data_IF_101910629798
#
_entry.id   IF_101910629798
#
_cell.length_a   1.000
_cell.length_b   1.000
_cell.length_c   1.000
_cell.angle_alpha   90.00
_cell.angle_beta   90.00
_cell.angle_gamma   90.00
#
_symmetry.space_group_name_H-M   'P 1'
#
loop_
_entity.id
_entity.type
_entity.pdbx_description
1 polymer ?
#
# COMPACT_ATOMS: atom_id res chain seq x y z
N UNK A 1 22.99 55.83 -30.89
CA UNK A 1 22.62 56.24 -29.77
C UNK A 1 21.75 55.81 -29.33
N UNK A 2 21.70 53.89 -29.41
CA UNK A 2 20.68 53.22 -28.56
C UNK A 2 21.55 52.14 -28.20
N UNK A 3 21.73 51.55 -27.08
CA UNK A 3 22.54 50.52 -26.81
C UNK A 3 21.42 49.39 -26.02
N UNK A 4 21.85 47.93 -26.45
CA UNK A 4 21.81 46.89 -25.72
C UNK A 4 20.20 46.34 -25.59
N UNK A 5 19.38 45.27 -25.97
CA UNK A 5 19.63 43.90 -25.38
C UNK A 5 19.34 42.62 -25.85
N UNK A 6 20.02 42.03 -26.81
CA UNK A 6 20.16 40.58 -27.35
C UNK A 6 20.02 39.62 -25.92
N UNK A 7 20.07 39.45 -24.98
CA UNK A 7 20.31 38.65 -24.35
C UNK A 7 19.66 37.10 -24.72
N UNK A 8 21.12 36.23 -24.73
CA UNK A 8 20.82 34.45 -25.28
C UNK A 8 19.93 34.02 -24.15
N UNK A 9 18.89 33.85 -24.53
CA UNK A 9 17.99 32.34 -24.45
C UNK A 9 17.96 31.05 -24.35
N UNK A 10 19.18 30.93 -24.49
CA UNK A 10 19.63 29.24 -24.92
C UNK A 10 18.51 28.14 -23.23
N UNK A 11 17.95 28.07 -23.55
CA UNK A 11 16.88 27.43 -22.86
C UNK A 11 17.42 25.68 -22.90
N UNK A 12 18.34 25.30 -22.04
CA UNK A 12 18.61 24.19 -21.68
C UNK A 12 17.60 23.20 -21.08
N UNK A 13 16.44 23.03 -22.07
CA UNK A 13 15.46 21.68 -21.68
C UNK A 13 16.66 20.85 -20.75
N UNK A 14 16.87 20.64 -20.08
CA UNK A 14 17.15 19.68 -19.01
C UNK A 14 16.21 18.54 -19.50
N UNK A 15 15.85 17.75 -20.13
CA UNK A 15 15.42 16.66 -20.00
C UNK A 15 15.95 15.73 -19.09
N UNK A 16 15.42 15.87 -18.03
CA UNK A 16 15.25 14.74 -16.74
C UNK A 16 14.71 13.49 -17.57
N UNK A 17 15.32 12.88 -18.25
CA UNK A 17 14.84 10.94 -18.37
C UNK A 17 14.45 10.99 -17.54
N UNK A 18 13.17 10.55 -16.98
CA UNK A 18 12.58 9.65 -15.80
C UNK A 18 13.47 8.34 -16.13
N UNK A 19 14.32 7.93 -15.04
CA UNK A 19 15.28 6.91 -14.99
C UNK A 19 14.22 5.86 -14.12
N UNK A 20 14.27 4.83 -14.83
CA UNK A 20 13.51 4.08 -15.49
C UNK A 20 14.38 2.84 -14.14
N UNK A 21 13.02 2.52 -12.75
CA UNK A 21 13.64 1.25 -12.24
C UNK A 21 14.02 0.45 -12.69
N UNK A 22 15.30 -0.48 -12.23
CA UNK A 22 15.62 -1.58 -12.69
C UNK A 22 15.45 -2.93 -11.99
N UNK A 23 14.82 -3.79 -12.65
CA UNK A 23 14.50 -5.17 -11.65
C UNK A 23 16.03 -5.32 -10.83
N UNK A 24 16.13 -5.89 -9.76
CA UNK A 24 17.64 -6.51 -9.62
C UNK A 24 17.47 -7.75 -8.70
N UNK A 25 18.03 -8.67 -9.50
CA UNK A 25 18.00 -9.92 -9.24
C UNK A 25 16.50 -10.79 -9.51
N UNK A 26 16.62 -11.79 -8.84
CA UNK A 26 15.35 -12.62 -8.87
C UNK A 26 14.53 -12.31 -7.74
N UNK A 27 13.22 -12.43 -7.63
CA UNK A 27 12.03 -12.40 -6.42
C UNK A 27 12.35 -13.53 -5.32
N UNK A 28 12.73 -12.83 -4.52
CA UNK A 28 12.94 -13.89 -3.11
C UNK A 28 11.67 -14.17 -1.98
N UNK A 29 11.12 -15.16 -1.89
CA UNK A 29 10.29 -15.70 -1.11
C UNK A 29 10.30 -14.88 0.23
N UNK A 30 9.50 -14.31 0.85
CA UNK A 30 8.74 -13.86 1.53
C UNK A 30 7.96 -14.27 2.59
N UNK A 31 7.15 -14.96 1.81
CA UNK A 31 6.59 -16.12 3.07
C UNK A 31 5.69 -17.04 2.65
N UNK A 32 5.62 -18.33 3.09
CA UNK A 32 4.73 -19.34 2.15
C UNK A 32 3.46 -19.60 2.69
N UNK A 33 2.62 -19.51 1.77
CA UNK A 33 0.86 -19.99 2.09
C UNK A 33 0.54 -18.88 2.71
N UNK A 34 0.85 -17.48 2.12
CA UNK A 34 0.65 -16.20 3.20
C UNK A 34 -0.03 -15.22 1.95
N UNK A 35 -0.72 -14.65 2.22
CA UNK A 35 -1.65 -13.15 1.78
C UNK A 35 -0.99 -11.74 2.25
N UNK A 36 -1.23 -10.98 1.25
CA UNK A 36 -1.07 -9.14 2.12
C UNK A 36 0.23 -8.79 2.43
N UNK A 37 1.24 -9.53 1.63
CA UNK A 37 2.67 -9.17 2.52
C UNK A 37 2.81 -7.16 2.77
N UNK A 38 3.22 -7.11 3.98
CA UNK A 38 3.82 -5.97 4.01
C UNK A 38 4.81 -6.06 4.57
N UNK A 39 6.00 -4.87 4.95
CA UNK A 39 6.84 -4.50 5.65
C UNK A 39 7.21 -2.94 6.54
N UNK A 40 7.82 -3.00 7.28
CA UNK A 40 8.45 -2.18 7.75
C UNK A 40 10.15 -1.91 8.09
N UNK A 41 10.85 -0.72 7.88
CA UNK A 41 12.69 -0.47 8.47
C UNK A 41 12.29 -0.52 9.87
N UNK A 42 13.41 -1.46 10.73
CA UNK A 42 13.54 -1.25 12.24
C UNK A 42 14.62 -0.42 11.82
N UNK A 43 15.76 -0.85 11.46
CA UNK A 43 16.75 -0.21 11.48
C UNK A 43 17.56 -0.07 10.11
N UNK A 44 18.88 -0.15 10.34
CA UNK A 44 19.72 0.96 8.38
C UNK A 44 19.75 -0.92 7.81
N UNK A 45 19.48 -2.20 8.80
CA UNK A 45 19.43 -3.27 7.59
C UNK A 45 18.50 -4.21 8.63
N UNK A 46 17.66 -4.09 9.19
CA UNK A 46 16.76 -4.70 9.52
C UNK A 46 15.22 -4.48 9.22
N UNK A 47 14.55 -5.37 8.74
CA UNK A 47 13.07 -5.12 8.23
C UNK A 47 12.38 -5.93 9.20
N UNK A 48 11.08 -5.80 9.03
CA UNK A 48 10.25 -6.91 9.95
C UNK A 48 8.74 -6.39 8.71
N UNK A 49 8.49 -7.96 8.29
CA UNK A 49 7.40 -8.48 7.40
C UNK A 49 6.28 -8.64 8.41
N UNK A 50 5.51 -9.19 7.29
CA UNK A 50 3.91 -9.61 8.03
C UNK A 50 3.53 -10.58 6.52
N UNK A 51 2.65 -11.68 6.53
CA UNK A 51 1.75 -11.80 6.27
C UNK A 51 0.77 -12.66 6.54
N UNK A 52 -0.01 -12.62 6.36
CA UNK A 52 -1.33 -13.71 6.06
C UNK A 52 -1.59 -15.18 5.85
N UNK A 53 -0.78 -16.21 6.70
CA UNK A 53 -0.76 -17.55 6.42
C UNK A 53 -2.22 -17.94 6.45
N UNK A 54 -2.75 -18.58 5.49
CA UNK A 54 -4.00 -19.47 6.09
C UNK A 54 -3.55 -21.10 5.51
N UNK A 55 -3.69 -21.98 6.46
CA UNK A 55 -3.45 -23.11 6.84
C UNK A 55 -4.29 -24.01 7.92
N UNK A 56 -4.18 -24.92 7.42
CA UNK A 56 -5.71 -26.21 8.22
C UNK A 56 -6.70 -25.60 9.15
N UNK A 57 -7.40 -24.53 7.78
CA UNK A 57 -8.35 -23.94 8.56
C UNK A 57 -8.56 -22.53 9.25
N UNK A 58 -7.00 -22.37 9.07
CA UNK A 58 -7.00 -21.46 10.07
C UNK A 58 -6.23 -20.47 9.77
N UNK A 59 -6.24 -18.27 9.78
CA UNK A 59 -5.73 -17.42 9.67
C UNK A 59 -4.90 -16.70 10.56
N UNK A 60 -3.48 -16.94 10.17
CA UNK A 60 -2.41 -16.69 11.11
C UNK A 60 -1.76 -15.18 10.21
N UNK A 61 -1.55 -14.37 11.25
CA UNK A 61 -0.51 -12.84 10.85
C UNK A 61 0.46 -13.18 11.45
N UNK A 62 1.31 -13.78 10.51
CA UNK A 62 2.78 -14.35 10.90
C UNK A 62 3.99 -13.31 10.49
N UNK A 63 4.98 -13.10 11.39
CA UNK A 63 5.72 -12.01 11.55
C UNK A 63 7.23 -12.45 10.63
N UNK A 64 7.81 -11.93 9.73
CA UNK A 64 9.12 -12.56 9.11
C UNK A 64 9.85 -10.91 9.47
N UNK A 65 11.42 -11.42 9.57
CA UNK A 65 12.80 -10.47 9.59
C UNK A 65 13.68 -11.02 8.63
N UNK A 66 14.28 -9.35 7.74
CA UNK A 66 15.21 -9.65 7.25
C UNK A 66 15.95 -9.09 7.76
N UNK A 67 17.79 -9.52 8.12
CA UNK A 67 18.57 -8.78 8.11
C UNK A 67 19.97 -8.37 7.39
N UNK A 68 19.49 -8.65 6.17
CA UNK A 68 20.09 -8.08 4.72
C UNK A 68 19.64 -7.25 3.24
N UNK A 69 18.26 -6.79 4.26
CA UNK A 69 17.75 -5.64 3.58
C UNK A 69 17.18 -6.24 2.05
N UNK A 70 16.06 -7.46 2.68
CA UNK A 70 15.45 -8.00 1.97
C UNK A 70 15.67 -9.53 0.90
N UNK A 71 17.16 -9.54 0.88
CA UNK A 71 17.86 -10.60 0.24
C UNK A 71 17.57 -12.04 0.90
N UNK A 72 17.14 -12.09 2.27
CA UNK A 72 16.18 -12.98 2.80
C UNK A 72 15.51 -13.11 3.63
N UNK A 73 14.11 -13.85 4.26
CA UNK A 73 13.77 -13.68 4.98
C UNK A 73 13.38 -14.72 6.07
N UNK A 74 12.97 -14.67 7.43
CA UNK A 74 12.65 -15.49 8.09
C UNK A 74 11.87 -15.17 9.08
N UNK A 75 10.61 -16.62 8.95
CA UNK A 75 9.45 -16.31 10.05
C UNK A 75 9.69 -15.91 11.56
N UNK A 76 9.59 -15.43 12.20
CA UNK A 76 10.02 -14.80 13.75
C UNK A 76 8.87 -14.74 14.94
N UNK A 77 8.02 -15.16 14.24
CA UNK A 77 7.23 -14.82 15.38
C UNK A 77 5.18 -14.82 14.67
N UNK A 78 4.32 -15.11 15.75
CA UNK A 78 2.84 -14.75 15.26
C UNK A 78 2.27 -13.80 16.02
N UNK A 79 1.52 -13.18 15.51
CA UNK A 79 0.59 -11.83 16.13
C UNK A 79 -0.60 -12.42 17.13
N UNK A 80 -1.32 -13.33 15.79
CA UNK A 80 -2.45 -13.85 16.40
C UNK A 80 -2.44 -14.85 15.25
N UNK A 81 -3.68 -15.93 15.97
CA UNK A 81 -3.77 -17.00 14.66
C UNK A 81 -5.84 -17.04 15.30
N UNK A 82 -6.10 -17.29 14.37
CA UNK A 82 -8.10 -17.77 14.66
C UNK A 82 -8.19 -18.37 13.24
N UNK A 83 -9.79 -19.30 13.87
CA UNK A 83 -10.35 -20.33 12.72
C UNK A 83 -10.66 -19.30 11.75
N UNK A 84 -10.53 -19.94 10.92
CA UNK A 84 -10.87 -18.95 9.28
C UNK A 84 -12.60 -19.40 8.94
N UNK A 85 -13.00 -20.28 9.50
CA UNK A 85 -14.63 -20.85 9.43
C UNK A 85 -15.84 -19.56 10.04
N UNK A 86 -14.99 -19.28 11.13
CA UNK A 86 -15.78 -18.05 12.41
C UNK A 86 -15.39 -16.83 12.01
N UNK A 87 -13.84 -16.62 11.45
CA UNK A 87 -13.25 -15.27 11.78
C UNK A 87 -12.44 -14.76 10.58
N UNK A 88 -12.40 -13.83 9.94
CA UNK A 88 -11.86 -12.89 9.02
C UNK A 88 -10.56 -12.21 9.75
N UNK A 89 -9.28 -12.76 9.90
CA UNK A 89 -8.35 -12.47 10.51
C UNK A 89 -7.04 -12.03 9.61
N UNK A 90 -6.58 -10.72 8.95
CA UNK A 90 -6.42 -10.39 7.77
C UNK A 90 -5.48 -9.59 7.77
N UNK A 91 -4.55 -9.20 6.77
CA UNK A 91 -4.02 -7.72 5.89
C UNK A 91 -3.16 -7.24 7.04
N UNK A 92 -2.73 -7.85 7.80
CA UNK A 92 -1.92 -7.29 8.75
C UNK A 92 -0.53 -5.89 8.49
N UNK A 93 -0.25 -4.51 9.30
CA UNK A 93 0.65 -3.61 9.00
C UNK A 93 1.42 -3.00 10.41
N UNK A 94 2.55 -3.69 10.57
CA UNK A 94 2.76 -3.27 11.68
C UNK A 94 3.39 -2.16 11.47
N UNK A 95 3.73 -1.12 12.53
CA UNK A 95 4.44 0.32 12.42
C UNK A 95 5.33 0.77 13.76
N UNK A 96 6.33 0.81 13.63
CA UNK A 96 7.46 0.96 14.70
C UNK A 96 7.18 2.22 15.06
N UNK A 97 7.06 2.56 16.28
CA UNK A 97 7.20 4.03 17.35
C UNK A 97 8.53 4.56 17.79
N UNK A 98 8.17 5.92 17.89
CA UNK A 98 9.46 6.21 18.35
C UNK A 98 10.34 5.70 19.50
N UNK A 99 9.54 5.08 20.25
CA UNK A 99 10.50 4.55 21.55
C UNK A 99 11.15 3.12 21.06
N UNK A 100 10.72 3.04 20.08
CA UNK A 100 10.90 1.46 19.70
C UNK A 100 10.01 0.28 19.57
N UNK A 101 9.07 0.41 19.50
CA UNK A 101 7.77 -0.60 20.36
C UNK A 101 7.18 -0.96 18.85
N UNK A 102 6.24 -1.94 18.43
CA UNK A 102 5.88 -2.06 17.28
C UNK A 102 4.66 -2.24 17.57
N UNK A 103 3.51 -1.26 16.96
CA UNK A 103 1.72 -1.53 16.84
C UNK A 103 1.92 -1.99 16.15
N UNK A 104 0.63 -2.93 15.57
CA UNK A 104 0.30 -3.80 14.72
C UNK A 104 -1.36 -3.59 14.49
N UNK A 105 -1.04 -2.84 13.72
CA UNK A 105 -2.94 -2.95 13.18
C UNK A 105 -3.58 -4.28 11.64
N UNK A 106 -4.24 -5.24 12.00
CA UNK A 106 -4.88 -5.99 10.90
C UNK A 106 -6.76 -6.25 10.74
N UNK A 107 -7.30 -6.96 10.14
CA UNK A 107 -8.19 -7.14 10.00
C UNK A 107 -8.83 -8.07 10.82
N UNK A 108 -10.09 -8.34 11.60
CA UNK A 108 -10.77 -8.91 12.41
C UNK A 108 -12.39 -8.83 12.57
N UNK A 109 -12.83 -9.82 11.57
CA UNK A 109 -14.23 -10.07 11.73
C UNK A 109 -14.88 -11.20 11.95
N UNK A 110 -16.10 -11.13 12.87
CA UNK A 110 -16.74 -12.52 13.26
C UNK A 110 -17.61 -12.68 12.13
N UNK A 111 -17.29 -13.82 10.98
CA UNK A 111 -18.31 -14.30 10.06
C UNK A 111 -20.01 -15.32 10.32
N UNK A 112 -21.04 -14.93 9.82
CA UNK A 112 -22.11 -15.41 10.13
C UNK A 112 -22.23 -16.91 9.52
N UNK A 113 -23.39 -17.40 10.02
CA UNK A 113 -24.10 -18.87 9.66
C UNK A 113 -24.65 -19.43 8.31
N UNK A 114 -24.81 -17.80 7.55
CA UNK A 114 -25.00 -17.88 6.34
C UNK A 114 -24.59 -18.48 5.07
N UNK A 115 -25.40 -18.53 4.05
CA UNK A 115 -24.88 -18.99 2.70
C UNK A 115 -23.96 -17.61 2.17
N UNK A 116 -22.70 -18.08 2.32
CA UNK A 116 -21.90 -16.98 1.95
C UNK A 116 -20.76 -16.62 2.68
N UNK A 117 -21.34 -16.66 4.17
CA UNK A 117 -20.26 -16.23 5.31
C UNK A 117 -20.42 -15.07 5.32
N UNK A 118 -21.28 -14.32 5.33
CA UNK A 118 -21.26 -12.31 5.16
C UNK A 118 -20.86 -12.34 6.93
N UNK A 119 -19.56 -11.17 7.18
CA UNK A 119 -19.70 -11.07 8.40
C UNK A 119 -21.06 -10.71 9.16
N UNK A 120 -20.83 -11.08 10.66
CA UNK A 120 -22.18 -10.55 11.75
C UNK A 120 -21.99 -9.94 13.00
N UNK A 121 -20.31 -9.67 12.92
CA UNK A 121 -20.05 -8.97 13.79
C UNK A 121 -18.99 -8.08 13.34
N UNK A 122 -18.47 -7.11 12.89
CA UNK A 122 -17.88 -5.94 12.54
C UNK A 122 -16.88 -5.81 13.46
N UNK A 123 -15.70 -6.58 14.10
CA UNK A 123 -15.40 -5.96 14.93
C UNK A 123 -14.01 -5.18 14.07
N UNK A 124 -13.46 -4.32 14.94
CA UNK A 124 -12.06 -3.96 14.18
C UNK A 124 -11.42 -3.81 15.75
N UNK A 125 -10.40 -4.44 15.53
CA UNK A 125 -9.22 -4.47 17.12
C UNK A 125 -8.06 -4.23 16.20
N UNK A 126 -8.09 -2.67 16.58
CA UNK A 126 -6.52 -2.17 16.13
C UNK A 126 -6.81 -1.08 17.50
N UNK A 127 -5.26 -0.71 17.59
CA UNK A 127 -4.45 0.89 18.00
C UNK A 127 -5.31 1.17 16.64
N UNK A 128 -5.92 1.92 15.74
CA UNK A 128 -6.81 1.78 15.36
C UNK A 128 -7.46 3.44 14.00
N UNK A 129 -7.95 2.77 12.90
CA UNK A 129 -8.89 3.64 11.66
C UNK A 129 -10.19 2.96 11.39
N UNK A 130 -11.06 3.32 10.62
CA UNK A 130 -12.88 2.78 10.83
C UNK A 130 -13.41 2.51 9.65
N UNK A 131 -14.10 2.31 9.29
CA UNK A 131 -15.33 1.84 8.14
C UNK A 131 -16.68 2.63 8.33
N UNK A 132 -17.59 2.95 7.70
CA UNK A 132 -18.85 3.83 7.89
C UNK A 132 -20.35 3.64 7.03
N UNK A 133 -19.97 2.10 6.97
CA UNK A 133 -21.26 1.35 6.79
C UNK A 133 -21.31 0.33 5.75
N UNK A 134 -22.86 -0.20 5.00
CA UNK A 134 -22.57 -1.04 3.72
C UNK A 134 -22.38 -0.80 2.62
N UNK A 135 -21.45 -1.63 2.42
CA UNK A 135 -20.79 -1.36 0.90
C UNK A 135 -20.08 0.09 0.72
N UNK A 136 -20.36 0.70 1.52
CA UNK A 136 -19.03 1.98 1.63
C UNK A 136 -17.45 1.87 2.10
N UNK A 137 -16.47 2.08 1.70
CA UNK A 137 -15.00 1.92 2.67
C UNK A 137 -14.96 3.36 2.20
N UNK A 138 -14.74 4.04 3.56
CA UNK A 138 -14.00 5.50 3.84
C UNK A 138 -12.81 5.44 3.86
N UNK A 139 -11.89 6.53 3.75
CA UNK A 139 -10.24 6.48 4.05
C UNK A 139 -10.53 7.52 5.39
N UNK A 140 -10.40 6.96 6.14
CA UNK A 140 -10.34 7.71 7.57
C UNK A 140 -9.12 8.53 7.88
N UNK A 141 -8.77 9.41 8.57
CA UNK A 141 -7.85 10.45 9.55
C UNK A 141 -8.02 9.84 10.52
N UNK A 142 -6.77 9.24 11.29
CA UNK A 142 -7.16 9.97 13.07
C UNK A 142 -5.79 10.88 13.21
N UNK A 143 -5.08 11.30 14.02
CA UNK A 143 -3.79 12.63 14.36
C UNK A 143 -3.56 11.94 15.83
N UNK A 144 -2.68 11.57 15.91
CA UNK A 144 -1.87 11.83 17.36
C UNK A 144 -0.76 12.37 17.11
N UNK A 145 -0.53 13.31 18.30
CA UNK A 145 0.47 14.51 18.63
C UNK A 145 1.68 14.08 19.55
N UNK A 146 1.05 12.70 20.05
CA UNK A 146 1.73 12.51 21.80
C UNK A 146 1.82 10.81 21.87
N UNK A 147 2.48 10.46 20.36
CA UNK A 147 2.99 9.20 20.80
C UNK A 147 1.80 8.25 20.87
N UNK A 148 0.64 8.53 20.69
CA UNK A 148 -0.36 7.76 20.38
C UNK A 148 -1.55 7.57 21.63
N UNK A 149 -1.00 8.72 22.46
CA UNK A 149 -1.78 8.73 23.76
C UNK A 149 -2.76 9.22 24.04
N UNK A 150 -3.29 10.15 23.23
CA UNK A 150 -4.21 10.84 22.73
C UNK A 150 -4.43 10.59 20.66
N UNK A 151 -5.62 10.67 20.68
CA UNK A 151 -6.15 10.51 19.43
C UNK A 151 -7.26 11.84 19.27
N UNK A 152 -7.21 12.21 17.82
CA UNK A 152 -8.02 13.40 17.38
C UNK A 152 -9.60 12.42 16.87
N UNK A 153 -10.32 13.09 16.61
CA UNK A 153 -11.77 12.61 16.47
C UNK A 153 -11.79 12.13 15.28
N UNK A 154 -12.38 11.30 15.00
CA UNK A 154 -12.57 10.56 13.52
C UNK A 154 -13.04 11.69 12.42
N UNK A 155 -11.98 11.59 11.42
CA UNK A 155 -12.55 12.13 10.07
C UNK A 155 -12.28 11.50 8.62
N UNK A 156 -13.19 11.43 8.21
CA UNK A 156 -13.20 10.41 6.41
C UNK A 156 -12.49 12.04 6.03
N UNK A 157 -11.62 11.57 4.85
CA UNK A 157 -11.30 12.60 3.87
C UNK A 157 -11.69 11.82 2.20
N UNK A 158 -12.11 10.56 1.91
CA UNK A 158 -12.98 10.40 0.72
C UNK A 158 -13.75 9.12 1.53
N UNK A 159 -14.33 9.28 0.28
CA UNK A 159 -16.00 8.29 0.63
C UNK A 159 -17.09 8.81 0.85
N UNK A 160 -17.04 9.76 1.93
CA UNK A 160 -18.27 10.60 2.60
C UNK A 160 -19.73 10.81 1.62
N UNK A 161 -19.42 11.03 0.37
CA UNK A 161 -20.21 11.65 -1.06
C UNK A 161 -20.57 10.18 -1.55
N UNK A 162 -19.89 8.90 -1.20
CA UNK A 162 -19.92 7.84 -2.54
C UNK A 162 -20.46 6.35 -1.76
N UNK A 163 -21.53 5.82 -2.41
CA UNK A 163 -21.42 4.26 -1.67
C UNK A 163 -20.64 3.37 -2.38
N UNK A 164 -19.29 4.02 -2.38
CA UNK A 164 -18.14 2.90 -3.63
C UNK A 164 -17.01 2.76 -1.84
N UNK A 165 -16.49 1.45 -2.48
CA UNK A 165 -15.26 1.18 -1.42
C UNK A 165 -14.12 2.36 -1.77
N UNK A 166 -13.54 3.23 -1.15
CA UNK A 166 -12.34 3.71 -1.24
C UNK A 166 -11.55 2.96 -0.66
N UNK A 167 -10.75 1.79 -0.78
CA UNK A 167 -9.89 0.63 -0.19
C UNK A 167 -8.72 1.08 -0.19
N UNK A 168 -7.58 0.09 0.34
CA UNK A 168 -6.48 -0.05 0.23
C UNK A 168 -5.42 1.43 0.18
N UNK A 169 -5.58 2.17 1.12
CA UNK A 169 -4.98 3.45 0.82
C UNK A 169 -3.86 3.95 1.71
N UNK A 170 -2.90 4.07 0.78
CA UNK A 170 -1.55 4.37 0.86
C UNK A 170 -1.16 5.59 0.31
N UNK A 171 -0.38 6.62 1.88
CA UNK A 171 0.06 8.05 1.70
C UNK A 171 1.79 8.32 1.85
N UNK A 172 2.16 9.19 0.63
CA UNK A 172 3.29 9.19 0.78
C UNK A 172 3.45 10.87 1.08
N UNK A 173 4.41 11.76 1.76
CA UNK A 173 5.13 12.57 1.11
C UNK A 173 5.44 12.89 -0.20
N UNK A 174 5.59 13.81 -0.46
CA UNK A 174 6.29 15.02 -1.96
C UNK A 174 7.98 15.04 -1.79
N UNK A 175 8.16 15.31 -0.79
CA UNK A 175 9.81 15.39 -0.07
C UNK A 175 9.84 15.49 1.28
N UNK A 176 11.20 14.43 1.98
CA UNK A 176 11.62 14.59 3.05
C UNK A 176 10.58 16.37 3.78
N UNK A 177 10.54 15.82 4.32
CA UNK A 177 9.52 17.16 5.73
C UNK A 177 8.52 17.45 5.04
N UNK A 178 8.05 17.64 3.83
CA UNK A 178 6.87 18.26 3.21
C UNK A 178 5.36 18.61 3.99
N UNK A 179 4.98 19.67 3.84
CA UNK A 179 3.83 19.61 4.45
C UNK A 179 3.00 18.90 3.12
N UNK A 180 3.49 18.49 2.09
CA UNK A 180 2.61 18.17 0.87
C UNK A 180 2.20 16.82 0.83
N UNK A 181 1.57 15.69 0.78
CA UNK A 181 1.30 14.49 0.95
C UNK A 181 0.02 14.04 -0.08
N UNK A 182 0.31 12.79 -0.74
CA UNK A 182 -0.30 12.28 -1.82
C UNK A 182 -0.95 11.22 -1.00
N UNK A 183 -1.99 11.29 -1.69
CA UNK A 183 -3.19 9.80 -0.88
C UNK A 183 -3.74 8.86 -1.99
N UNK A 184 -3.04 7.62 -2.46
CA UNK A 184 -3.84 6.67 -3.40
C UNK A 184 -4.61 5.48 -2.83
N UNK A 185 -5.90 4.97 -3.48
CA UNK A 185 -6.63 4.36 -3.30
C UNK A 185 -7.10 3.96 -4.40
N UNK A 186 -7.58 2.43 -4.09
CA UNK A 186 -8.90 2.05 -5.08
C UNK A 186 -10.48 2.49 -5.03
N UNK A 187 -11.10 2.49 -6.43
CA UNK A 187 -12.33 3.25 -6.27
C UNK A 187 -13.19 2.04 -7.19
N UNK A 188 -14.72 1.86 -6.64
CA UNK A 188 -15.07 1.28 -7.59
C UNK A 188 -16.22 2.11 -7.99
N UNK A 189 -16.23 3.38 -7.93
CA UNK A 189 -16.88 4.58 -7.92
C UNK A 189 -17.57 5.12 -9.23
N UNK A 190 -16.73 3.90 -10.60
CA UNK A 190 -17.28 4.01 -11.80
C UNK A 190 -17.64 2.62 -12.53
N UNK A 191 -17.98 1.94 -11.46
CA UNK A 191 -18.30 0.28 -12.20
C UNK A 191 -17.07 -0.47 -12.07
N UNK A 192 -15.86 -0.19 -12.58
CA UNK A 192 -14.40 -1.45 -12.63
C UNK A 192 -13.74 -0.41 -11.73
N UNK A 193 -12.98 -1.28 -10.74
CA UNK A 193 -11.95 -0.97 -9.53
C UNK A 193 -11.07 0.33 -10.29
N UNK A 194 -10.90 1.48 -10.12
CA UNK A 194 -9.65 2.43 -10.51
C UNK A 194 -8.87 2.77 -9.05
N UNK A 195 -7.65 3.25 -9.70
CA UNK A 195 -6.86 3.81 -8.45
C UNK A 195 -6.58 5.46 -8.85
N UNK A 196 -7.05 5.50 -7.61
CA UNK A 196 -7.06 7.24 -7.84
C UNK A 196 -6.38 8.09 -7.05
N UNK A 197 -6.01 9.50 -7.00
CA UNK A 197 -5.11 9.97 -5.78
C UNK A 197 -5.70 11.01 -5.51
N UNK A 198 -5.50 11.66 -4.26
CA UNK A 198 -6.40 12.68 -3.57
C UNK A 198 -4.74 13.68 -2.94
N UNK A 199 -4.51 15.22 -3.13
CA UNK A 199 -3.53 15.55 -2.35
C UNK A 199 -3.66 16.31 -1.23
N UNK A 200 -3.08 16.35 -0.38
CA UNK A 200 -2.98 17.48 0.99
C UNK A 200 -1.79 18.49 0.94
N UNK A 201 -2.34 19.30 0.67
CA UNK A 201 -1.30 20.88 1.13
C UNK A 201 -0.81 21.03 2.15
N UNK A 202 -1.49 20.26 3.85
CA UNK A 202 -0.84 21.06 4.54
C UNK A 202 -0.62 19.80 5.66
N UNK A 203 -0.65 18.62 5.08
CA UNK A 203 0.29 17.33 6.26
C UNK A 203 -1.48 16.67 6.85
N UNK A 204 -1.79 17.03 6.10
CA UNK A 204 -3.33 15.63 6.22
C UNK A 204 -4.59 16.74 6.66
N UNK A 205 -3.72 17.93 7.62
CA UNK A 205 -5.19 18.46 8.09
C UNK A 205 -6.31 19.12 7.09
N UNK A 206 -6.18 18.61 5.48
CA UNK A 206 -7.20 18.92 4.78
C UNK A 206 -6.94 18.43 3.78
N UNK A 207 -7.56 17.77 2.92
CA UNK A 207 -7.49 17.23 1.40
C UNK A 207 -8.04 17.62 0.23
N UNK A 208 -7.99 17.71 -0.76
CA UNK A 208 -8.70 18.25 -1.76
C UNK A 208 -9.48 17.26 -2.28
N UNK A 209 -10.89 18.17 -2.25
CA UNK A 209 -12.10 17.12 -2.83
C UNK A 209 -12.56 16.44 -4.15
N UNK A 210 -11.54 17.03 -4.87
CA UNK A 210 -11.48 16.09 -6.29
C UNK A 210 -10.29 14.76 -6.27
N UNK A 211 -10.56 13.75 -6.78
CA UNK A 211 -9.76 12.85 -6.80
C UNK A 211 -9.48 12.64 -8.72
N UNK A 212 -7.87 12.53 -8.85
CA UNK A 212 -7.18 12.06 -9.95
C UNK A 212 -6.95 10.59 -10.37
N UNK A 213 -7.31 10.26 -11.73
CA UNK A 213 -7.38 9.08 -11.87
C UNK A 213 -6.12 8.93 -12.00
N UNK A 214 -5.24 8.22 -11.72
CA UNK A 214 -4.18 7.25 -11.62
C UNK A 214 -3.76 6.41 -12.44
N UNK A 215 -4.78 5.31 -12.53
CA UNK A 215 -4.94 4.09 -13.06
C UNK A 215 -6.12 3.59 -13.14
N UNK A 216 -6.44 2.95 -14.26
CA UNK A 216 -7.62 1.99 -14.54
C UNK A 216 -7.96 2.30 -15.79
N UNK A 217 -8.60 1.83 -16.08
CA UNK A 217 -9.61 1.83 -17.51
C UNK A 217 -11.40 1.07 -17.19
N UNK A 218 -12.40 0.96 -18.36
CA UNK A 218 -13.62 0.76 -18.07
C UNK A 218 -13.60 -1.14 -18.43
N UNK A 219 -12.58 -1.68 -18.86
CA UNK A 219 -13.00 -2.87 -19.19
C UNK A 219 -12.10 -3.90 -18.41
N UNK A 220 -11.54 -3.16 -17.52
CA UNK A 220 -10.56 -4.03 -16.59
C UNK A 220 -10.59 -3.16 -15.07
N UNK A 221 -10.17 -3.81 -13.46
CA UNK A 221 -10.05 -3.53 -12.87
C UNK A 221 -8.17 -3.52 -12.49
N UNK A 222 -8.39 -2.19 -11.63
CA UNK A 222 -7.04 -1.72 -10.76
C UNK A 222 -6.94 -1.45 -9.30
N UNK A 223 -6.42 -1.88 -8.17
CA UNK A 223 -6.51 -2.16 -7.64
C UNK A 223 -5.21 -2.40 -6.37
N UNK A 224 -5.47 -2.73 -5.00
CA UNK A 224 -4.53 -2.93 -3.73
C UNK A 224 -2.97 -2.23 -4.37
N UNK A 225 -3.31 -0.48 -4.46
CA UNK A 225 -2.67 0.67 -4.55
C UNK A 225 -1.62 0.63 -3.43
N UNK A 226 -0.51 1.11 -4.00
CA UNK A 226 0.83 1.81 -2.93
C UNK A 226 1.49 2.66 -3.46
N UNK A 227 1.64 3.56 -2.40
CA UNK A 227 3.16 4.73 -2.88
C UNK A 227 4.42 4.80 -2.09
N UNK A 228 5.25 5.31 -2.42
CA UNK A 228 6.71 5.36 -1.74
C UNK A 228 7.42 6.30 -2.55
N UNK A 229 8.02 7.09 -1.54
CA UNK A 229 8.90 8.28 -1.76
C UNK A 229 10.69 7.37 -1.90
N UNK A 230 11.08 7.12 -2.99
CA UNK A 230 12.46 7.11 -3.41
C UNK A 230 13.45 7.85 -3.57
N UNK A 231 14.09 8.25 -3.13
CA UNK A 231 15.11 9.68 -3.18
C UNK A 231 13.68 11.24 -3.73
N UNK A 232 14.19 11.28 -4.81
CA UNK A 232 13.42 12.71 -5.79
C UNK A 232 12.27 11.97 -6.28
N UNK A 233 12.19 11.00 -6.06
CA UNK A 233 11.19 9.80 -6.75
C UNK A 233 9.99 9.50 -5.96
N UNK A 234 8.51 9.14 -6.75
CA UNK A 234 7.55 8.83 -6.60
C UNK A 234 7.31 7.82 -7.20
N UNK A 235 6.81 6.04 -6.55
CA UNK A 235 6.65 4.98 -7.04
C UNK A 235 5.04 4.83 -6.65
N UNK A 236 4.60 4.40 -7.69
CA UNK A 236 2.84 3.91 -7.50
C UNK A 236 3.09 2.27 -7.85
N UNK A 237 2.33 1.51 -7.36
CA UNK A 237 1.91 0.41 -7.72
C UNK A 237 0.37 0.04 -7.27
N UNK A 238 0.15 -0.95 -8.25
CA UNK A 238 -0.80 -1.40 -8.65
C UNK A 238 -1.22 -3.23 -8.89
N UNK A 239 -2.11 -3.87 -8.07
CA UNK A 239 -2.80 -5.16 -9.04
C UNK A 239 -3.76 -4.68 -10.10
N UNK A 240 -3.61 -5.03 -11.28
CA UNK A 240 -3.99 -5.10 -12.50
C UNK A 240 -4.50 -6.18 -13.31
N UNK A 241 -5.86 -6.35 -13.93
CA UNK A 241 -5.93 -7.89 -15.03
C UNK A 241 -6.19 -6.51 -15.96
N UNK A 242 -5.19 -5.98 -16.35
CA UNK A 242 -5.43 -4.95 -17.93
C UNK A 242 -5.06 -6.25 -18.26
N UNK A 243 -3.90 -6.96 -18.37
CA UNK A 243 -3.11 -7.81 -19.18
C UNK A 243 -3.87 -9.53 -19.30
N UNK A 244 -5.01 -9.03 -18.84
CA UNK A 244 -5.95 -10.62 -18.77
C UNK A 244 -6.50 -10.94 -17.00
N UNK A 245 -6.80 -12.14 -17.27
CA UNK A 245 -7.30 -13.21 -15.71
C UNK A 245 -8.56 -12.69 -15.22
N UNK A 246 -8.56 -13.06 -13.95
CA UNK A 246 -10.44 -13.03 -13.03
C UNK A 246 -9.70 -11.93 -11.77
N UNK A 247 -10.35 -10.96 -11.78
CA UNK A 247 -10.12 -10.28 -10.63
C UNK A 247 -10.48 -10.71 -9.54
N UNK A 248 -9.71 -10.67 -8.01
CA UNK A 248 -8.30 -9.82 -7.97
C UNK A 248 -7.10 -10.05 -8.50
N UNK A 249 -6.99 -11.53 -9.20
CA UNK A 249 -5.59 -12.20 -10.13
C UNK A 249 -5.69 -11.14 -11.28
N UNK A 250 -3.95 -10.85 -11.00
CA UNK A 250 -3.78 -9.83 -12.46
C UNK A 250 -2.23 -9.57 -12.42
N UNK A 251 -1.66 -8.70 -13.08
CA UNK A 251 -0.46 -8.44 -13.04
C UNK A 251 0.11 -7.40 -11.90
N UNK A 252 1.31 -7.33 -11.12
CA UNK A 252 1.84 -6.57 -10.61
C UNK A 252 2.42 -5.88 -11.62
N UNK A 253 2.08 -4.16 -11.22
CA UNK A 253 2.77 -3.18 -12.31
C UNK A 253 3.30 -1.69 -11.49
N UNK A 254 3.97 -1.15 -11.82
CA UNK A 254 4.67 0.62 -11.37
C UNK A 254 4.29 0.97 -13.09
N UNK A 255 3.72 2.07 -12.57
CA UNK A 255 3.44 2.80 -14.07
C UNK A 255 3.39 2.50 -15.50
N UNK A 256 2.91 1.26 -15.10
CA UNK A 256 2.63 0.22 -16.70
C UNK A 256 3.68 -0.62 -17.02
N UNK A 257 4.68 -0.58 -16.23
CA UNK A 257 5.83 -1.54 -16.25
C UNK A 257 5.34 -2.54 -15.43
N UNK A 258 5.40 -3.80 -15.85
CA UNK A 258 4.78 -4.95 -15.23
C UNK A 258 6.40 -5.68 -14.31
N UNK A 259 5.88 -5.40 -13.35
CA UNK A 259 6.51 -6.38 -11.96
C UNK A 259 6.50 -7.87 -12.04
N UNK A 260 5.46 -8.31 -12.09
CA UNK A 260 5.24 -9.91 -11.78
C UNK A 260 4.13 -10.01 -12.94
N UNK A 261 3.56 -10.84 -13.75
CA UNK A 261 2.96 -11.04 -14.33
C UNK A 261 1.74 -12.14 -13.79
N UNK A 262 0.79 -12.77 -14.11
CA UNK A 262 -0.13 -13.27 -13.66
C UNK A 262 -0.06 -14.57 -13.23
N UNK A 263 -0.51 -15.13 -12.31
CA UNK A 263 -0.77 -13.94 -11.01
C UNK A 263 -0.35 -13.33 -10.11
N UNK A 264 -0.70 -12.24 -10.17
CA UNK A 264 0.34 -11.38 -9.17
C UNK A 264 -1.29 -11.26 -8.16
N UNK A 265 -1.35 -10.42 -7.04
CA UNK A 265 -2.19 -9.61 -6.24
C UNK A 265 -1.75 -9.21 -5.08
N UNK A 266 -2.51 -8.41 -3.99
CA UNK A 266 -2.15 -7.64 -2.85
C UNK A 266 -0.63 -7.06 -2.82
N UNK A 267 -0.42 -6.21 -3.89
CA UNK A 267 0.76 -5.50 -3.97
C UNK A 267 1.30 -4.32 -3.02
N UNK A 268 2.26 -4.42 -2.67
CA UNK A 268 3.05 -3.47 -1.23
C UNK A 268 3.89 -2.75 -1.91
N UNK A 269 5.17 -2.03 -1.23
CA UNK A 269 6.38 -1.62 -1.44
C UNK A 269 7.38 -0.83 0.44
N UNK A 270 8.61 -1.56 0.20
CA UNK A 270 9.33 -1.07 1.07
C UNK A 270 10.38 -0.44 0.47
N UNK A 271 10.78 0.85 1.00
CA UNK A 271 11.60 2.13 0.84
C UNK A 271 12.72 1.17 1.09
N UNK A 272 14.17 0.87 1.02
CA UNK A 272 15.59 0.42 1.35
C UNK A 272 16.35 1.71 1.66
N UNK A 273 16.51 2.48 0.92
CA UNK A 273 17.14 3.57 0.32
C UNK A 273 16.91 4.72 -0.67
N UNK A 274 17.66 5.43 -0.51
CA UNK A 274 17.38 6.59 -1.86
C UNK A 274 17.22 6.43 -3.31
N UNK A 275 17.68 4.96 -3.10
CA UNK A 275 17.98 4.65 -4.76
C UNK A 275 17.50 3.51 -4.64
N UNK A 276 16.60 2.55 -3.78
CA UNK A 276 16.37 1.52 -4.14
C UNK A 276 15.05 1.13 -2.89
N UNK A 277 14.25 -0.31 -3.50
CA UNK A 277 12.98 -0.55 -2.54
C UNK A 277 12.97 -1.84 -3.29
N UNK A 278 11.57 -2.99 -2.33
CA UNK A 278 11.07 -3.69 -2.32
C UNK A 278 9.80 -3.67 -2.90
N UNK A 279 9.21 -4.32 -4.16
CA UNK A 279 8.36 -4.66 -4.50
C UNK A 279 7.69 -6.18 -3.46
N UNK A 280 6.81 -6.21 -3.27
CA UNK A 280 5.89 -7.02 -2.55
C UNK A 280 4.20 -7.65 -3.24
N UNK A 281 4.44 -8.79 -3.39
CA UNK A 281 3.22 -9.41 -3.83
C UNK A 281 2.80 -10.87 -3.53
N UNK A 282 1.95 -11.19 -3.91
CA UNK A 282 1.32 -12.29 -3.17
C UNK A 282 1.40 -13.15 -4.87
N UNK A 283 1.49 -14.37 -5.44
CA UNK A 283 1.29 -15.46 -6.27
C UNK A 283 1.05 -16.10 -6.04
N UNK A 284 -0.27 -17.24 -6.41
CA UNK A 284 -0.28 -18.59 -6.05
C UNK A 284 -0.48 -19.14 -4.51
N UNK A 285 -0.81 -18.14 -3.72
CA UNK A 285 -0.84 -18.18 -2.44
C UNK A 285 0.34 -18.03 -1.56
N UNK A 286 1.83 -17.57 -2.67
CA UNK A 286 3.25 -17.58 -1.68
C UNK A 286 3.40 -16.07 -2.65
N UNK A 287 4.06 -15.53 -0.82
CA UNK A 287 4.30 -13.79 -0.96
C UNK A 287 5.43 -13.78 -1.38
N UNK A 288 6.02 -13.01 -2.09
CA UNK A 288 7.53 -12.99 -2.76
C UNK A 288 7.72 -11.18 -2.80
N UNK A 289 9.30 -10.93 -2.59
CA UNK A 289 9.79 -9.75 -2.68
C UNK A 289 10.43 -9.13 -3.66
N UNK A 290 10.56 -8.48 -4.57
CA UNK A 290 11.64 -8.24 -5.78
C UNK A 290 12.16 -6.85 -5.46
N UNK A 291 13.59 -6.50 -5.78
CA UNK A 291 13.72 -5.84 -5.30
C UNK A 291 14.19 -5.37 -7.26
N UNK A 292 13.89 -3.50 -6.62
CA UNK A 292 14.27 -2.62 -7.62
C UNK A 292 15.43 -1.33 -7.11
N UNK A 293 16.18 -0.99 -8.28
CA UNK A 293 16.80 0.21 -8.01
C UNK A 293 16.75 0.99 -9.46
N UNK A 294 16.85 2.34 -8.89
CA UNK A 294 17.23 3.46 -9.88
C UNK A 294 18.81 3.97 -10.02
N UNK A 295 18.92 3.60 -10.85
CA UNK A 295 20.29 4.18 -11.77
C UNK A 295 21.36 5.14 -11.20
#
# INVERSE_FOLDING_TARGET
>A
MRLLTTLILLLIALLATAQAHIKSGSAILFGKSGTYPRAIRLSRTSLLGTITEHASGNSTITTVRSTDNGQSWTPIGTVTTEISAGEDVDNGYPHQMPDGNILYAFRNHDLGNSVGNDPTHYHITLYYSQETGSGGQDSIIRTSTDSGKMWAALRAFTGQTTSARNGMLSVAYTAPKSAIKLAIFESGISGAFKVYVVRSPNDGAMWDPERTLLHGGDSFNTGAPWIIRVGDKLVASCTTNEDGGEWPTGAMKFDKTTVHGLPAMWTSMILLDDKSFLALYESGGTSFAQMYTFA
#
